data_IF_033308552052
#
_entry.id   IF_033308552052
#
_cell.length_a   1.000
_cell.length_b   1.000
_cell.length_c   1.000
_cell.angle_alpha   90.00
_cell.angle_beta   90.00
_cell.angle_gamma   90.00
#
_symmetry.space_group_name_H-M   'P 1'
#
loop_
_entity.id
_entity.type
_entity.pdbx_description
1 polymer ?
#
# COMPACT_ATOMS: atom_id res chain seq x y z
N UNK A 1 -16.12 -28.44 8.40
CA UNK A 1 -15.98 -27.39 7.03
C UNK A 1 -15.11 -26.21 6.72
N UNK A 2 -15.73 -25.69 8.29
CA UNK A 2 -15.44 -23.75 8.45
C UNK A 2 -14.10 -24.14 8.86
N UNK A 3 -13.14 -24.53 9.32
CA UNK A 3 -11.82 -24.90 9.85
C UNK A 3 -10.66 -24.24 8.55
N UNK A 4 -11.37 -25.54 7.32
CA UNK A 4 -10.78 -25.01 6.11
C UNK A 4 -10.56 -23.79 5.19
N UNK A 5 -11.57 -23.15 5.33
CA UNK A 5 -11.37 -21.40 4.76
C UNK A 5 -11.25 -20.67 5.43
N UNK A 6 -10.95 -20.21 7.02
CA UNK A 6 -9.89 -19.42 7.61
C UNK A 6 -8.59 -19.61 7.73
N UNK A 7 -8.39 -20.91 7.64
CA UNK A 7 -6.52 -21.62 7.62
C UNK A 7 -6.16 -20.92 5.99
N UNK A 8 -7.15 -21.26 5.20
CA UNK A 8 -7.01 -21.10 3.92
C UNK A 8 -6.64 -19.46 3.50
N UNK A 9 -7.37 -18.61 4.13
CA UNK A 9 -7.17 -17.25 4.24
C UNK A 9 -6.36 -16.63 5.10
N UNK A 10 -5.86 -16.96 6.06
CA UNK A 10 -4.74 -16.69 7.03
C UNK A 10 -3.53 -17.04 6.22
N UNK A 11 -3.32 -18.43 5.44
CA UNK A 11 -2.37 -18.42 4.72
C UNK A 11 -1.94 -17.87 3.74
N UNK A 12 -3.22 -17.37 3.27
CA UNK A 12 -3.36 -16.32 1.54
C UNK A 12 -2.64 -14.99 2.09
N UNK A 13 -3.19 -14.65 3.56
CA UNK A 13 -2.61 -13.28 4.13
C UNK A 13 -1.09 -13.23 4.28
N UNK A 14 -0.68 -13.91 5.02
CA UNK A 14 0.85 -14.28 5.39
C UNK A 14 1.65 -14.74 3.82
N UNK A 15 1.33 -15.22 2.57
CA UNK A 15 1.87 -15.33 1.84
C UNK A 15 1.68 -14.06 0.54
N UNK A 16 0.73 -13.02 0.39
CA UNK A 16 0.28 -11.99 0.35
C UNK A 16 1.85 -10.83 1.17
N UNK A 17 1.30 -10.82 1.89
CA UNK A 17 2.75 -10.05 2.80
C UNK A 17 4.08 -10.42 2.82
N UNK A 18 4.18 -11.45 2.65
CA UNK A 18 5.65 -11.98 2.12
C UNK A 18 5.80 -11.90 0.45
N UNK A 19 5.10 -11.62 -0.67
CA UNK A 19 5.29 -11.58 -1.81
C UNK A 19 5.38 -10.02 -1.93
N UNK A 20 4.41 -8.75 -1.08
CA UNK A 20 4.56 -7.41 -1.14
C UNK A 20 5.74 -7.04 -0.83
N UNK A 21 6.14 -7.43 0.56
CA UNK A 21 7.79 -7.71 1.45
C UNK A 21 8.86 -7.93 -0.06
N UNK A 22 8.67 -8.40 -0.62
CA UNK A 22 9.54 -9.12 -1.63
C UNK A 22 9.65 -8.11 -2.42
N UNK A 23 9.21 -7.40 -2.97
CA UNK A 23 8.56 -6.43 -4.02
C UNK A 23 9.07 -4.86 -3.74
N UNK A 24 8.25 -4.40 -2.11
CA UNK A 24 8.90 -3.54 -1.83
C UNK A 24 9.39 -3.58 -0.02
N UNK A 25 10.28 -3.64 0.05
CA UNK A 25 10.95 -4.20 1.37
C UNK A 25 10.20 -3.59 2.10
N UNK A 26 10.30 -1.92 2.35
CA UNK A 26 10.34 -1.08 2.81
C UNK A 26 8.55 -0.35 3.41
N UNK A 27 7.77 -1.46 2.75
CA UNK A 27 6.06 -1.99 3.15
C UNK A 27 6.43 -2.22 4.87
N UNK A 28 7.43 -3.23 4.90
CA UNK A 28 6.52 -3.77 6.44
C UNK A 28 5.60 -4.70 6.63
N UNK A 29 4.96 -5.26 5.56
CA UNK A 29 3.45 -5.86 5.62
C UNK A 29 3.72 -7.04 6.49
N UNK A 30 2.49 -7.00 7.17
CA UNK A 30 2.42 -8.24 8.10
C UNK A 30 0.89 -8.39 7.85
N UNK A 31 0.59 -9.67 8.74
CA UNK A 31 -1.00 -10.05 8.78
C UNK A 31 -1.67 -8.66 9.90
N UNK A 32 -2.44 -8.41 9.63
CA UNK A 32 -3.44 -7.49 10.71
C UNK A 32 -3.75 -8.68 11.75
N UNK A 33 -3.61 -8.34 12.85
CA UNK A 33 -3.59 -9.20 13.82
C UNK A 33 -5.43 -8.82 14.37
N UNK A 34 -6.38 -10.05 14.37
CA UNK A 34 -7.75 -9.56 14.92
C UNK A 34 -7.69 -9.85 16.57
N UNK A 35 -7.28 -8.91 17.13
CA UNK A 35 -7.80 -8.57 18.66
C UNK A 35 -9.33 -8.48 18.66
N UNK A 36 -9.87 -9.53 19.32
CA UNK A 36 -11.37 -9.55 19.85
C UNK A 36 -11.82 -7.88 20.76
N UNK A 37 -12.19 -7.21 19.83
CA UNK A 37 -13.54 -6.22 19.50
C UNK A 37 -12.45 -4.81 18.83
N UNK A 38 -11.31 -5.53 18.00
CA UNK A 38 -11.05 -3.92 16.87
C UNK A 38 -11.01 -5.05 15.50
N UNK A 39 -11.96 -4.21 14.72
CA UNK A 39 -12.25 -4.91 13.67
C UNK A 39 -11.44 -3.92 12.94
N UNK A 40 -10.22 -4.54 12.74
CA UNK A 40 -9.06 -3.82 11.13
C UNK A 40 -9.77 -3.83 10.39
N UNK A 41 -10.21 -3.72 9.49
CA UNK A 41 -10.64 -3.37 7.79
C UNK A 41 -9.36 -4.05 7.06
N UNK A 42 -8.47 -3.64 7.35
CA UNK A 42 -7.63 -4.24 6.61
C UNK A 42 -6.88 -5.58 6.75
N UNK A 43 -6.59 -6.85 6.07
CA UNK A 43 -5.71 -7.92 6.05
C UNK A 43 -4.43 -7.44 6.12
N UNK A 44 -3.86 -6.68 5.80
CA UNK A 44 -2.36 -6.27 5.88
C UNK A 44 -2.40 -4.77 6.21
N UNK A 45 -1.32 -4.88 7.69
CA UNK A 45 -0.88 -3.82 7.85
C UNK A 45 0.12 -3.68 7.25
N UNK A 46 0.66 -2.30 6.79
CA UNK A 46 1.80 -2.17 5.85
C UNK A 46 2.25 -0.71 6.92
N UNK A 47 3.66 -0.78 8.14
CA UNK A 47 4.04 0.03 8.47
C UNK A 47 4.75 1.14 7.37
N UNK A 48 5.09 0.98 6.29
CA UNK A 48 5.84 2.15 5.38
C UNK A 48 4.96 2.41 4.14
N UNK A 49 3.78 2.16 4.25
CA UNK A 49 2.73 2.44 3.52
C UNK A 49 1.69 3.20 3.87
N UNK A 50 1.67 4.01 5.25
CA UNK A 50 -0.08 4.85 5.69
C UNK A 50 -0.18 5.32 4.62
N UNK A 51 -2.05 4.75 5.37
CA UNK A 51 -2.96 5.44 4.22
C UNK A 51 -3.04 4.42 3.09
N UNK A 52 -2.60 3.29 3.11
CA UNK A 52 -2.69 2.28 2.26
C UNK A 52 -3.44 1.28 2.90
N UNK A 53 -4.67 1.10 2.57
CA UNK A 53 -5.41 0.08 2.98
C UNK A 53 -5.35 -1.64 2.20
N UNK A 54 -5.18 -2.25 2.80
CA UNK A 54 -4.98 -4.17 1.63
C UNK A 54 -5.80 -5.07 2.05
N UNK A 55 -6.27 -5.20 1.53
CA UNK A 55 -7.31 -6.46 1.25
C UNK A 55 -6.94 -7.51 0.35
N UNK A 56 -6.68 -8.74 1.18
CA UNK A 56 -6.08 -10.20 0.04
C UNK A 56 -6.77 -10.67 -0.33
N UNK A 57 -7.40 -11.42 -1.42
CA UNK A 57 -7.81 -12.37 -2.03
C UNK A 57 -7.12 -13.37 -2.41
N UNK A 58 -7.58 -14.90 -2.06
CA UNK A 58 -6.99 -15.62 -2.68
C UNK A 58 -8.02 -16.74 -3.00
N UNK A 59 -8.65 -16.45 -4.61
CA UNK A 59 -9.81 -17.36 -5.14
C UNK A 59 -9.59 -17.46 -6.70
N UNK A 60 -9.87 -18.22 -7.03
CA UNK A 60 -10.56 -18.85 -8.36
C UNK A 60 -10.97 -18.18 -8.83
N UNK A 61 -12.43 -17.80 -8.79
CA UNK A 61 -13.34 -17.06 -9.44
C UNK A 61 -13.34 -15.78 -8.76
N UNK A 62 -13.23 -14.44 -8.96
CA UNK A 62 -13.34 -13.25 -7.78
C UNK A 62 -13.90 -11.90 -8.57
N UNK A 63 -14.66 -11.22 -7.94
CA UNK A 63 -15.25 -10.80 -8.39
C UNK A 63 -14.67 -8.79 -8.07
N UNK A 64 -13.60 -8.84 -8.47
CA UNK A 64 -12.95 -7.38 -8.09
C UNK A 64 -13.76 -5.98 -7.89
N UNK A 65 -14.65 -5.77 -8.96
CA UNK A 65 -15.77 -4.46 -8.54
C UNK A 65 -16.68 -4.70 -7.09
N UNK A 66 -17.00 -5.90 -6.92
CA UNK A 66 -17.96 -5.90 -5.82
C UNK A 66 -16.75 -5.80 -4.72
N UNK A 67 -15.85 -6.67 -4.33
CA UNK A 67 -14.56 -6.35 -3.46
C UNK A 67 -14.07 -4.99 -3.42
N UNK A 68 -13.91 -4.27 -4.37
CA UNK A 68 -13.57 -2.83 -4.11
C UNK A 68 -14.46 -2.19 -3.68
N UNK A 69 -15.77 -2.16 -3.63
CA UNK A 69 -16.85 -1.54 -3.47
C UNK A 69 -16.87 -1.57 -1.95
N UNK A 70 -16.95 -3.04 -1.57
CA UNK A 70 -16.75 -3.46 -0.15
C UNK A 70 -15.51 -2.90 0.47
N UNK A 71 -14.23 -3.00 0.35
CA UNK A 71 -13.40 -2.24 0.57
C UNK A 71 -13.23 -0.92 0.46
N UNK A 72 -14.38 0.28 -0.16
CA UNK A 72 -14.36 1.58 -0.31
C UNK A 72 -15.26 1.55 1.11
N UNK A 73 -16.28 1.01 1.32
CA UNK A 73 -16.90 1.02 2.19
C UNK A 73 -16.22 1.02 3.92
N UNK A 74 -15.33 -0.21 3.81
CA UNK A 74 -14.61 -0.53 5.52
C UNK A 74 -13.25 0.52 5.39
N UNK A 75 -12.95 1.35 4.02
CA UNK A 75 -12.20 2.37 4.36
C UNK A 75 -12.38 3.80 4.99
N UNK A 76 -10.84 3.89 5.67
CA UNK A 76 -11.57 5.65 6.33
C UNK A 76 -11.09 6.70 5.31
N UNK A 77 -11.21 7.79 5.14
CA UNK A 77 -11.64 8.78 4.67
C UNK A 77 -9.94 8.65 3.70
N UNK A 78 -8.90 8.95 4.57
CA UNK A 78 -7.68 8.55 4.20
C UNK A 78 -6.61 7.80 3.98
N UNK A 79 -7.48 6.84 3.70
CA UNK A 79 -7.15 5.63 2.87
C UNK A 79 -7.63 5.70 1.57
N UNK A 80 -6.40 4.88 1.01
CA UNK A 80 -6.65 4.47 -0.46
C UNK A 80 -6.25 2.62 -0.33
N UNK A 81 -7.90 1.88 -0.69
CA UNK A 81 -7.75 1.02 -0.90
C UNK A 81 -6.98 -0.08 -2.03
N UNK A 82 -6.77 -1.21 -1.88
CA UNK A 82 -5.56 -1.61 -2.83
C UNK A 82 -6.12 -3.20 -2.41
N UNK A 83 -6.20 -4.15 -3.89
CA UNK A 83 -6.97 -5.47 -3.54
C UNK A 83 -5.21 -6.27 -4.03
N UNK A 84 -4.91 -6.91 -3.17
CA UNK A 84 -3.44 -8.18 -3.66
C UNK A 84 -4.34 -9.04 -3.84
N UNK A 85 -4.59 -9.79 -4.82
CA UNK A 85 -5.57 -11.21 -5.17
C UNK A 85 -4.02 -11.96 -6.24
N UNK A 86 -5.04 -13.58 -6.10
CA UNK A 86 -4.31 -14.82 -7.03
C UNK A 86 -5.29 -15.52 -6.99
N UNK A 87 -5.29 -16.01 -8.21
CA UNK A 87 -6.14 -17.67 -7.85
C UNK A 87 -4.61 -18.72 -8.40
N UNK A 88 -5.13 -19.55 -7.19
CA UNK A 88 -3.79 -20.90 -7.27
C UNK A 88 -3.39 -21.09 -8.25
N UNK A 89 -1.60 -21.27 -8.21
CA UNK A 89 -0.80 -21.38 -8.89
C UNK A 89 -0.71 -20.04 -9.89
N UNK A 90 -1.10 -19.26 -9.72
CA UNK A 90 -0.72 -18.10 -10.38
C UNK A 90 -0.19 -16.94 -9.20
N UNK A 91 0.44 -15.84 -10.41
CA UNK A 91 1.27 -14.89 -9.84
C UNK A 91 0.41 -13.81 -8.78
N UNK A 92 1.06 -13.26 -8.20
CA UNK A 92 0.22 -12.47 -7.08
C UNK A 92 -0.18 -10.65 -8.33
N UNK A 93 -1.51 -10.34 -8.39
CA UNK A 93 -1.42 -9.09 -8.58
C UNK A 93 -2.22 -7.92 -7.36
N UNK A 94 -2.20 -6.63 -8.24
CA UNK A 94 -2.43 -5.52 -7.30
C UNK A 94 -3.41 -4.88 -8.00
N UNK A 95 -4.67 -4.49 -7.80
CA UNK A 95 -5.52 -3.95 -8.04
C UNK A 95 -5.79 -2.40 -7.49
N UNK A 96 -6.17 -1.46 -8.09
CA UNK A 96 -6.37 -0.08 -7.46
C UNK A 96 -7.72 0.58 -7.97
N UNK A 97 -8.35 1.46 -7.99
CA UNK A 97 -9.27 1.92 -8.95
C UNK A 97 -8.41 2.78 -9.62
N UNK A 98 -8.51 3.28 -11.21
CA UNK A 98 -7.72 4.33 -11.95
C UNK A 98 -7.55 5.58 -11.49
N UNK A 99 -8.97 6.07 -10.32
CA UNK A 99 -9.12 7.74 -9.63
C UNK A 99 -7.93 7.79 -9.13
N UNK A 100 -7.87 6.15 -7.95
CA UNK A 100 -7.13 6.50 -6.75
C UNK A 100 -5.69 6.17 -7.37
N UNK A 101 -5.31 5.81 -8.67
CA UNK A 101 -4.05 5.83 -8.97
C UNK A 101 -2.83 6.59 -8.43
N UNK A 102 -3.01 8.07 -8.38
CA UNK A 102 -2.53 9.57 -8.17
C UNK A 102 -1.75 9.19 -6.87
N UNK A 103 -3.12 9.20 -5.99
CA UNK A 103 -2.76 9.08 -4.88
C UNK A 103 -1.88 7.92 -4.27
N UNK A 104 -2.48 6.77 -4.62
CA UNK A 104 -1.76 5.26 -4.19
C UNK A 104 -0.03 5.35 -4.74
N UNK A 105 0.45 6.23 -6.21
CA UNK A 105 1.74 6.50 -6.41
C UNK A 105 2.57 7.73 -5.33
N UNK A 106 1.49 8.17 -5.20
CA UNK A 106 2.19 9.71 -3.98
C UNK A 106 2.54 8.71 -2.72
N UNK A 107 1.61 8.09 -2.22
CA UNK A 107 2.11 7.40 -0.61
C UNK A 107 2.91 6.54 -0.94
N UNK A 108 2.83 5.47 -1.65
CA UNK A 108 4.13 4.67 -2.13
C UNK A 108 5.87 5.09 -2.27
N UNK A 109 5.58 6.39 -3.05
CA UNK A 109 7.47 6.97 -3.45
C UNK A 109 7.25 7.65 -2.24
N UNK A 110 6.44 8.65 -1.55
CA UNK A 110 7.17 9.56 -0.29
C UNK A 110 7.54 9.18 0.82
N UNK A 111 7.47 7.79 0.79
CA UNK A 111 7.58 6.84 2.13
C UNK A 111 9.04 5.88 1.93
N UNK A 112 9.23 5.94 0.04
CA UNK A 112 10.37 5.08 -0.30
C UNK A 112 11.76 5.36 -0.10
N UNK A 113 11.89 7.14 0.24
CA UNK A 113 13.27 7.44 0.37
C UNK A 113 12.95 9.22 1.17
N UNK A 114 13.26 8.92 2.28
CA UNK A 114 12.95 10.06 3.59
C UNK A 114 14.72 10.80 3.11
N UNK A 115 15.56 10.61 2.66
CA UNK A 115 17.26 10.70 2.67
C UNK A 115 17.27 11.50 1.44
N UNK A 116 16.43 11.79 0.45
CA UNK A 116 16.69 12.36 -0.73
C UNK A 116 16.06 13.44 -0.91
N UNK A 117 14.71 13.73 -0.13
CA UNK A 117 14.36 15.07 -0.21
C UNK A 117 15.04 16.77 0.30
N UNK A 118 16.01 16.08 1.58
CA UNK A 118 16.51 17.23 1.82
C UNK A 118 17.71 17.87 1.46
N UNK A 119 18.54 16.66 0.95
CA UNK A 119 19.49 17.30 -0.18
C UNK A 119 19.38 17.81 -1.28
N UNK A 120 18.05 17.61 -2.18
CA UNK A 120 17.40 18.28 -2.98
C UNK A 120 17.15 19.64 -2.90
N UNK A 121 16.44 19.70 -1.18
CA UNK A 121 15.90 21.20 -1.21
C UNK A 121 16.92 22.39 -1.07
N UNK A 122 17.94 21.60 -0.59
CA UNK A 122 19.54 22.82 -0.40
C UNK A 122 20.31 22.67 -1.37
N UNK A 123 20.47 21.93 -2.67
CA UNK A 123 20.65 22.66 -3.62
C UNK A 123 20.11 23.36 -4.38
N UNK A 124 18.41 23.58 -4.53
CA UNK A 124 17.84 24.62 -4.68
C UNK A 124 18.21 25.75 -4.05
N UNK A 125 18.25 26.04 -3.30
CA UNK A 125 18.27 27.46 -2.07
C UNK A 125 19.13 28.07 -2.40
N UNK A 126 20.64 26.90 -2.68
CA UNK A 126 22.01 26.61 -3.12
C UNK A 126 22.06 27.68 -4.21
N UNK A 127 21.50 27.49 -5.45
CA UNK A 127 21.51 27.57 -6.67
C UNK A 127 20.72 29.34 -6.60
N UNK A 128 19.62 29.36 -6.12
CA UNK A 128 18.66 30.56 -5.84
C UNK A 128 19.91 32.04 -5.17
N UNK A 129 20.45 31.33 -4.43
CA UNK A 129 21.08 32.63 -3.66
C UNK A 129 22.72 33.24 -4.51
N UNK A 130 23.02 32.80 -5.75
CA UNK A 130 23.76 33.11 -6.61
C UNK A 130 23.66 34.01 -7.50
N UNK A 131 22.18 34.12 -7.75
CA UNK A 131 22.02 34.42 -9.17
C UNK A 131 21.71 36.79 -8.77
N UNK A 132 21.48 36.65 -7.25
CA UNK A 132 21.25 38.26 -7.13
C UNK A 132 22.75 38.77 -6.99
N UNK A 133 23.55 38.59 -7.04
CA UNK A 133 24.79 39.11 -6.75
C UNK A 133 25.21 39.71 -8.00
N UNK A 134 24.94 39.63 -9.27
CA UNK A 134 25.41 40.16 -10.27
C UNK A 134 24.81 40.98 -11.15
N UNK A 135 23.27 41.50 -10.21
CA UNK A 135 22.66 42.78 -11.27
C UNK A 135 22.68 43.85 -10.70
N UNK A 136 24.32 44.06 -9.77
CA UNK A 136 24.74 45.53 -9.26
C UNK A 136 25.91 45.87 -9.85
N UNK A 137 25.98 46.09 -11.16
CA UNK A 137 26.52 46.83 -11.45
C UNK A 137 26.11 48.18 -12.74
#
# INVERSE_FOLDING_TARGET
MACNSRRKGAAGELEAAHALNAVLPHAKARRAQQYAGHHTAADLVCEGLPGIMVEVKRKQALNLHKTMDKSLEDCGEDQTPVIIHRKDNCEWLLTVRLEDLPEMMFKFLRHGSPRNNEQTTLQLDATTGSQSKEAVD
#
